data_IF_647983190286
#
_entry.id   IF_647983190286
#
_cell.length_a   1.000
_cell.length_b   1.000
_cell.length_c   1.000
_cell.angle_alpha   90.00
_cell.angle_beta   90.00
_cell.angle_gamma   90.00
#
_symmetry.space_group_name_H-M   'P 1'
#
loop_
_entity.id
_entity.type
_entity.pdbx_description
1 polymer ?
#
# COMPACT_ATOMS: atom_id res chain seq x y z
N UNK A 1 8.27 -12.22 -27.64
CA UNK A 1 8.21 -11.17 -27.14
C UNK A 1 6.54 -10.77 -27.38
N UNK A 2 5.92 -10.63 -26.07
CA UNK A 2 6.57 -11.66 -24.46
C UNK A 2 4.78 -12.52 -23.91
N UNK A 3 4.81 -13.43 -24.44
CA UNK A 3 4.39 -14.59 -23.49
C UNK A 3 4.23 -14.55 -21.82
N UNK A 4 5.72 -14.29 -21.63
CA UNK A 4 5.73 -14.20 -20.55
C UNK A 4 4.83 -13.15 -19.83
N UNK A 5 4.66 -12.06 -20.34
CA UNK A 5 3.89 -10.58 -20.00
C UNK A 5 1.99 -11.31 -19.88
N UNK A 6 1.57 -12.32 -20.72
CA UNK A 6 0.26 -12.50 -20.56
C UNK A 6 0.42 -14.11 -19.39
N UNK A 7 1.30 -14.58 -19.17
CA UNK A 7 1.28 -15.37 -18.07
C UNK A 7 1.76 -14.56 -16.68
N UNK A 8 2.27 -13.48 -16.76
CA UNK A 8 2.18 -12.77 -15.28
C UNK A 8 1.13 -11.84 -14.93
N UNK A 9 0.48 -11.30 -16.16
CA UNK A 9 -0.65 -10.86 -15.94
C UNK A 9 -2.05 -11.62 -15.26
N UNK A 10 -2.06 -12.78 -15.90
CA UNK A 10 -3.28 -14.00 -15.64
C UNK A 10 -2.97 -14.58 -14.39
N UNK A 11 -1.87 -14.73 -14.19
CA UNK A 11 -1.70 -15.54 -12.93
C UNK A 11 -1.38 -14.41 -11.79
N UNK A 12 -1.32 -13.39 -11.70
CA UNK A 12 -1.63 -12.07 -10.43
C UNK A 12 -3.03 -12.09 -10.58
N UNK A 13 -3.85 -11.96 -11.73
CA UNK A 13 -5.51 -11.79 -11.59
C UNK A 13 -6.28 -13.06 -10.57
N UNK A 14 -5.09 -14.10 -11.35
CA UNK A 14 -5.95 -15.55 -10.37
C UNK A 14 -5.42 -15.80 -9.03
N UNK A 15 -4.74 -15.64 -8.27
CA UNK A 15 -4.05 -15.78 -6.89
C UNK A 15 -3.74 -14.27 -6.20
N UNK A 16 -4.71 -13.48 -6.11
CA UNK A 16 -5.30 -12.93 -5.01
C UNK A 16 -6.52 -13.11 -4.11
N UNK A 17 -5.62 -14.39 -3.43
CA UNK A 17 -6.66 -15.02 -2.25
C UNK A 17 -7.28 -14.19 -1.53
N UNK A 18 -8.16 -14.21 -1.54
CA UNK A 18 -9.08 -13.45 -0.54
C UNK A 18 -8.92 -13.40 0.71
N UNK A 19 -8.10 -13.94 1.17
CA UNK A 19 -7.60 -14.05 2.79
C UNK A 19 -6.86 -13.15 3.23
N UNK A 20 -5.87 -12.46 1.89
CA UNK A 20 -5.10 -11.16 2.25
C UNK A 20 -5.38 -10.04 2.91
N UNK A 21 -5.71 -10.35 4.34
CA UNK A 21 -5.54 -9.09 5.25
C UNK A 21 -5.47 -7.44 4.78
N UNK A 22 -6.13 -7.01 4.12
CA UNK A 22 -5.93 -5.21 3.53
C UNK A 22 -5.31 -4.72 4.20
N UNK A 23 -3.87 -4.53 3.47
CA UNK A 23 -2.51 -3.30 3.89
C UNK A 23 -3.61 -2.25 4.17
N UNK A 24 -4.24 -1.40 3.77
CA UNK A 24 -4.97 -0.58 3.99
C UNK A 24 -5.93 -0.50 5.54
N UNK A 25 -6.02 -0.11 6.23
CA UNK A 25 -7.36 0.18 7.24
C UNK A 25 -8.70 0.07 6.26
N UNK A 26 -8.77 0.57 5.07
CA UNK A 26 -10.24 0.61 4.79
C UNK A 26 -10.35 -0.99 4.52
N UNK A 27 -9.40 -2.19 4.64
CA UNK A 27 -9.73 -3.15 3.69
C UNK A 27 -9.75 -3.40 2.10
N UNK A 28 -9.21 -2.32 1.70
CA UNK A 28 -9.72 -2.45 -0.15
C UNK A 28 -8.38 -3.03 -0.68
N UNK A 29 -8.99 -3.61 -1.54
CA UNK A 29 -8.19 -4.49 -2.48
C UNK A 29 -7.04 -4.33 -3.30
N UNK A 30 -7.08 -2.78 -3.53
CA UNK A 30 -6.68 -2.18 -4.62
C UNK A 30 -4.98 -1.83 -4.19
N UNK A 31 -4.01 -2.23 -4.75
CA UNK A 31 -2.80 -2.12 -4.17
C UNK A 31 -2.17 -1.08 -5.14
N UNK A 32 -2.73 -0.77 -6.32
CA UNK A 32 -1.91 0.02 -7.54
C UNK A 32 -1.00 1.66 -6.75
N UNK A 33 -1.59 2.45 -5.53
CA UNK A 33 -0.95 3.77 -5.22
C UNK A 33 -1.17 3.57 -3.26
N UNK A 34 -0.21 2.60 -3.40
CA UNK A 34 0.16 2.48 -1.52
C UNK A 34 1.55 3.25 -1.52
N UNK A 35 1.77 3.41 -0.33
CA UNK A 35 2.05 4.19 0.60
C UNK A 35 3.23 3.08 1.57
N UNK A 36 4.61 3.23 1.71
CA UNK A 36 5.11 2.89 3.34
C UNK A 36 4.57 4.15 4.38
N UNK A 37 4.72 3.76 5.63
CA UNK A 37 4.74 4.70 6.38
C UNK A 37 6.12 4.39 7.17
N UNK A 38 6.33 5.48 7.34
CA UNK A 38 8.21 5.91 7.78
C UNK A 38 8.36 5.93 9.54
N UNK A 39 7.17 5.77 10.27
CA UNK A 39 6.78 5.28 11.17
C UNK A 39 7.32 3.93 12.11
N UNK A 40 7.79 3.44 12.85
CA UNK A 40 8.33 2.50 13.02
C UNK A 40 7.90 1.33 13.44
N UNK A 41 6.74 2.18 14.36
CA UNK A 41 5.79 1.16 15.38
C UNK A 41 4.24 1.46 14.11
N UNK A 42 4.48 1.79 13.38
CA UNK A 42 3.55 1.80 12.66
C UNK A 42 2.63 -0.01 12.57
N UNK A 43 1.60 -0.45 12.99
CA UNK A 43 1.16 -2.27 12.86
C UNK A 43 1.40 -2.12 11.05
N UNK A 44 0.62 -1.06 10.53
CA UNK A 44 -0.30 -1.98 9.55
C UNK A 44 0.81 -1.79 8.37
N UNK A 45 1.76 -0.59 8.31
CA UNK A 45 2.87 -0.32 7.59
C UNK A 45 2.29 0.35 5.88
N UNK A 46 1.28 0.13 5.38
CA UNK A 46 1.39 -0.09 4.13
C UNK A 46 -0.46 0.66 3.82
N UNK A 47 -0.51 1.77 2.97
CA UNK A 47 -1.90 2.62 3.11
C UNK A 47 -1.79 3.04 1.43
N UNK A 48 -3.06 3.18 1.48
CA UNK A 48 -3.58 3.65 -0.17
C UNK A 48 -3.39 5.48 0.13
N UNK A 49 -2.75 5.58 -1.36
CA UNK A 49 -3.04 6.98 -1.37
C UNK A 49 -4.02 8.15 -1.17
N UNK A 50 -5.13 7.79 -1.66
CA UNK A 50 -6.85 8.18 -1.32
C UNK A 50 -6.75 8.23 0.49
N UNK A 51 -6.66 7.18 1.02
CA UNK A 51 -6.38 7.24 2.24
C UNK A 51 -6.11 7.42 3.37
N UNK A 52 -4.55 8.47 2.54
CA UNK A 52 -3.72 9.22 3.38
C UNK A 52 -3.56 10.47 3.07
N UNK A 53 -4.68 10.70 2.04
CA UNK A 53 -5.00 11.92 1.33
C UNK A 53 -3.03 12.85 0.38
N UNK A 54 -2.68 11.45 0.30
CA UNK A 54 -1.20 11.45 -1.12
C UNK A 54 -2.09 11.20 -2.76
N UNK A 55 -1.43 12.51 -3.17
CA UNK A 55 -1.96 12.74 -4.49
C UNK A 55 -1.05 12.75 -5.23
N UNK A 56 0.19 12.40 -4.88
CA UNK A 56 2.01 12.14 -5.45
C UNK A 56 2.75 11.51 -4.48
N UNK A 57 3.94 10.64 -5.29
CA UNK A 57 4.87 10.01 -4.36
C UNK A 57 5.65 11.12 -4.22
N UNK A 58 5.92 11.12 -2.91
CA UNK A 58 6.35 12.43 -2.14
C UNK A 58 8.16 12.15 -1.98
N UNK A 59 9.05 12.84 -1.95
CA UNK A 59 10.28 12.79 -1.94
C UNK A 59 10.74 12.72 -1.00
N UNK A 60 10.44 11.59 0.35
CA UNK A 60 10.68 11.56 1.67
C UNK A 60 9.95 11.07 2.59
N UNK A 61 10.14 10.88 4.05
CA UNK A 61 9.13 10.02 4.98
C UNK A 61 7.59 10.91 5.30
N UNK A 62 7.33 9.86 4.93
CA UNK A 62 5.45 9.85 4.90
C UNK A 62 4.95 9.39 5.99
N UNK A 63 3.96 9.35 6.62
CA UNK A 63 3.14 8.78 7.97
C UNK A 63 1.80 8.53 7.49
N UNK A 64 1.09 8.08 7.53
CA UNK A 64 0.17 7.31 7.21
C UNK A 64 -1.02 8.31 7.68
N UNK A 65 -0.64 8.59 9.21
CA UNK A 65 -1.90 9.40 10.32
C UNK A 65 -0.81 10.56 10.88
N UNK A 66 -1.48 11.56 10.95
CA UNK A 66 -1.04 12.66 12.36
C UNK A 66 -0.18 11.93 13.36
N UNK A 67 -0.87 11.04 13.79
CA UNK A 67 -0.32 10.40 15.05
C UNK A 67 1.08 9.48 14.56
N UNK A 68 1.17 8.74 13.85
CA UNK A 68 2.56 8.59 13.36
C UNK A 68 3.44 9.56 12.94
N UNK A 69 3.11 10.72 12.25
CA UNK A 69 3.73 11.72 11.74
C UNK A 69 4.55 12.80 13.22
N UNK A 70 3.71 12.77 14.64
CA UNK A 70 3.68 13.22 15.78
C UNK A 70 4.75 12.41 16.76
N UNK A 71 4.40 11.17 16.80
CA UNK A 71 5.23 10.21 17.63
C UNK A 71 6.60 10.19 16.35
N UNK A 72 7.31 11.07 17.24
CA UNK A 72 8.67 11.14 17.62
C UNK A 72 8.97 10.26 18.48
N UNK A 73 9.53 8.98 18.53
CA UNK A 73 10.33 8.78 19.48
C UNK A 73 11.69 9.11 19.21
#
# INVERSE_FOLDING_TARGET
>A
MDKILIIVILDIASHFDESSGGYCWCGGKDIRKMIACDHVLCETEWFHYECVGICRAPKGAQYCSKECRFSRK
#
